data_IF_083889113327
#
_entry.id   IF_083889113327
#
_cell.length_a   1.000
_cell.length_b   1.000
_cell.length_c   1.000
_cell.angle_alpha   90.00
_cell.angle_beta   90.00
_cell.angle_gamma   90.00
#
_symmetry.space_group_name_H-M   'P 1'
#
loop_
_entity.id
_entity.type
_entity.pdbx_description
1 polymer ?
#
# COMPACT_ATOMS: atom_id res chain seq x y z
N UNK A 1 -33.09 -47.07 10.39
CA UNK A 1 -32.65 -45.88 11.43
C UNK A 1 -32.14 -45.87 12.10
N UNK A 2 -31.26 -45.15 12.35
CA UNK A 2 -30.30 -45.30 13.67
C UNK A 2 -30.53 -45.17 15.17
N UNK A 3 -31.67 -44.34 15.04
CA UNK A 3 -32.68 -43.98 16.40
C UNK A 3 -34.30 -43.65 15.71
N UNK A 4 -35.19 -43.54 16.62
CA UNK A 4 -36.20 -43.06 16.66
C UNK A 4 -36.63 -41.84 17.88
N UNK A 5 -36.15 -41.93 19.07
CA UNK A 5 -35.94 -41.11 19.85
C UNK A 5 -34.44 -40.98 20.48
N UNK A 6 -34.06 -39.80 21.26
CA UNK A 6 -33.26 -39.53 21.79
C UNK A 6 -32.69 -40.26 22.32
N UNK A 7 -32.94 -41.50 23.45
CA UNK A 7 -32.27 -42.34 24.35
C UNK A 7 -32.32 -43.49 23.63
N UNK A 8 -32.31 -43.41 22.35
CA UNK A 8 -31.76 -44.60 21.17
C UNK A 8 -30.33 -44.43 21.23
N UNK A 9 -29.87 -42.99 21.20
CA UNK A 9 -28.57 -42.70 21.24
C UNK A 9 -27.19 -42.84 21.74
N UNK A 10 -27.45 -43.55 23.09
CA UNK A 10 -26.71 -44.05 23.89
C UNK A 10 -25.43 -43.19 24.70
N UNK A 11 -25.56 -41.88 24.24
CA UNK A 11 -24.58 -40.89 24.68
C UNK A 11 -25.71 -39.83 24.91
N UNK A 12 -25.73 -39.44 26.21
CA UNK A 12 -26.35 -38.00 26.88
C UNK A 12 -26.35 -36.89 25.78
N UNK A 13 -25.20 -36.35 25.21
CA UNK A 13 -24.76 -35.36 24.58
C UNK A 13 -25.45 -35.23 22.77
N UNK A 14 -25.93 -36.61 22.34
CA UNK A 14 -26.73 -36.71 21.04
C UNK A 14 -28.20 -36.82 21.30
N UNK A 15 -28.69 -36.00 19.88
CA UNK A 15 -30.21 -36.31 19.62
C UNK A 15 -30.82 -36.98 18.46
N UNK A 16 -32.02 -37.47 18.22
CA UNK A 16 -32.55 -38.12 17.41
C UNK A 16 -33.05 -37.32 16.51
N UNK A 17 -32.45 -36.65 14.85
CA UNK A 17 -32.82 -36.19 13.99
C UNK A 17 -33.56 -37.34 12.86
N UNK A 18 -34.46 -37.41 13.35
CA UNK A 18 -35.74 -38.80 12.88
C UNK A 18 -35.29 -40.04 12.37
N UNK A 19 -33.56 -39.87 12.17
CA UNK A 19 -32.89 -41.28 11.71
C UNK A 19 -31.84 -41.55 12.12
N UNK A 20 -31.17 -40.08 12.80
CA UNK A 20 -29.52 -39.97 12.72
C UNK A 20 -28.99 -39.53 14.36
N UNK A 21 -28.18 -40.21 15.16
CA UNK A 21 -28.15 -39.58 16.23
C UNK A 21 -26.85 -38.38 15.61
N UNK A 22 -27.38 -37.23 15.86
CA UNK A 22 -26.21 -36.20 15.91
C UNK A 22 -25.88 -35.81 17.46
N UNK A 23 -24.70 -35.01 17.26
CA UNK A 23 -24.61 -34.30 18.63
C UNK A 23 -25.29 -32.86 18.04
N UNK A 24 -26.10 -32.49 19.55
CA UNK A 24 -26.05 -30.98 19.70
C UNK A 24 -24.66 -30.36 19.53
N UNK A 25 -24.27 -29.76 18.50
CA UNK A 25 -23.54 -28.79 18.14
C UNK A 25 -24.42 -27.45 18.20
N UNK A 26 -23.91 -27.17 19.61
CA UNK A 26 -24.23 -26.33 20.63
C UNK A 26 -25.45 -25.35 19.61
N UNK A 27 -26.84 -25.63 19.42
CA UNK A 27 -27.71 -24.71 18.67
C UNK A 27 -27.29 -23.16 19.01
N UNK A 28 -26.87 -22.38 18.29
CA UNK A 28 -26.50 -21.04 18.38
C UNK A 28 -27.50 -20.31 19.16
N UNK A 29 -27.65 -19.91 20.44
CA UNK A 29 -28.68 -19.55 20.53
C UNK A 29 -28.81 -18.04 20.86
N UNK A 30 -27.67 -17.03 20.96
CA UNK A 30 -27.26 -16.22 21.73
C UNK A 30 -26.90 -14.96 20.76
N UNK A 31 -27.23 -15.23 19.41
CA UNK A 31 -27.56 -13.60 18.44
C UNK A 31 -28.65 -12.33 19.16
N UNK A 32 -29.57 -13.29 19.50
CA UNK A 32 -30.67 -12.51 19.66
C UNK A 32 -30.58 -11.50 21.13
N UNK A 33 -29.36 -11.13 21.99
CA UNK A 33 -29.63 -10.90 23.13
C UNK A 33 -28.70 -9.46 22.95
N UNK A 34 -27.62 -9.71 21.66
CA UNK A 34 -27.17 -8.49 21.41
C UNK A 34 -27.67 -6.58 21.47
N UNK A 35 -27.43 -6.31 22.12
CA UNK A 35 -27.82 -4.66 22.14
C UNK A 35 -27.66 -4.62 20.26
N UNK A 36 -28.86 -3.52 20.04
CA UNK A 36 -28.98 -2.99 18.70
C UNK A 36 -27.31 -2.51 18.46
N UNK A 37 -26.77 -3.05 17.24
CA UNK A 37 -25.97 -2.54 16.70
C UNK A 37 -24.54 -2.90 17.04
N UNK A 38 -24.70 -3.77 17.51
CA UNK A 38 -23.19 -4.66 18.31
C UNK A 38 -23.55 -6.04 17.56
N UNK A 39 -22.11 -6.60 16.55
CA UNK A 39 -22.15 -7.84 15.77
C UNK A 39 -21.96 -8.81 17.23
N UNK A 40 -22.21 -10.06 16.62
CA UNK A 40 -22.60 -11.35 17.27
C UNK A 40 -21.76 -12.48 16.80
N UNK A 41 -20.75 -13.34 17.10
CA UNK A 41 -19.71 -13.88 17.00
C UNK A 41 -20.41 -15.41 16.33
N UNK A 42 -20.91 -16.10 15.07
CA UNK A 42 -21.56 -17.06 14.94
C UNK A 42 -20.86 -18.45 15.48
N UNK A 43 -19.91 -18.44 15.92
CA UNK A 43 -19.27 -19.59 16.72
C UNK A 43 -19.45 -19.40 17.98
N UNK A 44 -19.28 -18.64 18.96
CA UNK A 44 -19.58 -18.19 20.58
C UNK A 44 -20.55 -17.58 20.88
N UNK A 45 -21.65 -17.21 19.49
CA UNK A 45 -22.80 -16.83 20.11
C UNK A 45 -22.35 -15.41 21.37
N UNK A 46 -21.14 -14.87 21.39
CA UNK A 46 -20.91 -13.82 22.17
C UNK A 46 -20.90 -12.22 21.72
N UNK A 47 -21.62 -11.34 22.00
CA UNK A 47 -21.41 -10.27 21.43
C UNK A 47 -20.54 -9.55 21.96
N UNK A 48 -19.90 -9.10 20.63
CA UNK A 48 -18.33 -7.98 20.71
C UNK A 48 -18.68 -6.77 20.24
N UNK A 49 -18.46 -6.34 21.30
CA UNK A 49 -18.73 -4.88 22.16
C UNK A 49 -17.61 -4.04 21.10
N UNK A 50 -16.40 -4.39 21.11
CA UNK A 50 -15.17 -3.78 20.64
C UNK A 50 -15.28 -3.76 19.10
N UNK A 51 -15.88 -4.20 18.38
CA UNK A 51 -15.73 -4.27 17.03
C UNK A 51 -16.27 -3.13 16.08
N UNK A 52 -15.59 -2.39 15.20
CA UNK A 52 -16.05 -1.13 14.27
C UNK A 52 -16.45 -1.76 12.66
N UNK A 53 -16.01 -2.86 12.36
CA UNK A 53 -16.03 -3.05 11.12
C UNK A 53 -15.57 -4.52 11.40
N UNK A 54 -16.13 -5.45 10.13
CA UNK A 54 -16.53 -6.97 9.76
C UNK A 54 -15.55 -7.04 8.14
N UNK A 55 -15.85 -5.88 7.56
CA UNK A 55 -15.49 -5.23 6.27
C UNK A 55 -14.71 -4.61 5.81
N UNK A 56 -14.41 -4.00 4.96
CA UNK A 56 -14.17 -2.78 4.55
C UNK A 56 -15.12 -1.43 3.98
N UNK A 57 -15.99 -2.07 3.95
CA UNK A 57 -17.16 -1.79 3.55
C UNK A 57 -18.01 -1.04 4.35
N UNK A 58 -17.78 -1.45 5.86
CA UNK A 58 -18.52 -0.75 6.92
C UNK A 58 -17.35 0.32 7.58
N UNK A 59 -16.59 0.65 6.87
CA UNK A 59 -15.60 1.53 6.68
C UNK A 59 -16.08 3.16 5.78
N UNK A 60 -15.47 4.36 6.24
CA UNK A 60 -15.33 4.97 5.07
C UNK A 60 -14.46 5.04 3.76
N UNK A 61 -14.66 5.48 2.45
CA UNK A 61 -14.09 5.15 1.21
C UNK A 61 -12.23 5.21 1.87
N UNK A 62 -12.10 6.26 3.22
CA UNK A 62 -10.24 6.01 3.14
C UNK A 62 -9.83 5.12 4.57
N UNK A 63 -10.52 4.39 4.91
CA UNK A 63 -10.19 3.17 5.90
C UNK A 63 -10.60 1.91 5.44
N UNK A 64 -9.54 1.23 6.03
CA UNK A 64 -10.46 -0.40 5.73
C UNK A 64 -9.94 -1.21 7.13
N UNK A 65 -10.78 -2.35 7.37
CA UNK A 65 -11.31 -3.29 8.43
C UNK A 65 -10.21 -3.62 8.87
N UNK A 66 -9.09 -3.35 9.57
CA UNK A 66 -7.85 -4.00 9.98
C UNK A 66 -8.19 -4.19 11.87
N UNK A 67 -8.17 -5.25 12.18
CA UNK A 67 -8.17 -6.16 13.54
C UNK A 67 -9.63 -5.51 14.03
N UNK A 68 -10.26 -5.69 13.26
CA UNK A 68 -12.03 -5.40 13.27
C UNK A 68 -11.74 -3.67 13.85
N UNK A 69 -11.07 -2.95 13.13
CA UNK A 69 -11.55 -1.31 13.68
C UNK A 69 -11.55 -0.60 12.33
N UNK A 70 -11.88 0.63 12.19
CA UNK A 70 -11.51 1.31 10.81
C UNK A 70 -10.49 2.09 11.04
N UNK A 71 -9.43 2.18 10.23
CA UNK A 71 -7.73 2.59 10.20
C UNK A 71 -7.71 2.56 8.93
N UNK A 72 -7.21 3.97 9.37
CA UNK A 72 -6.25 4.13 7.74
C UNK A 72 -5.39 3.25 7.36
N UNK A 73 -5.44 2.17 6.00
CA UNK A 73 -3.97 1.48 5.20
C UNK A 73 -3.00 1.95 5.20
N UNK A 74 -2.74 3.14 4.49
CA UNK A 74 -1.32 4.26 4.56
C UNK A 74 -0.79 4.73 6.06
N UNK A 75 -1.55 4.94 7.32
CA UNK A 75 -0.86 5.25 8.39
C UNK A 75 -0.51 3.96 8.82
N UNK A 76 -0.79 2.64 8.82
CA UNK A 76 -0.84 0.98 9.68
C UNK A 76 0.30 0.94 8.76
N UNK A 77 0.04 0.63 7.41
CA UNK A 77 1.58 0.29 7.10
C UNK A 77 1.66 0.90 5.33
N UNK A 78 2.32 1.86 5.27
CA UNK A 78 2.60 2.72 4.18
C UNK A 78 3.10 1.15 2.83
N UNK A 79 2.96 1.00 2.16
CA UNK A 79 3.60 0.43 0.98
C UNK A 79 4.28 1.44 0.39
N UNK A 80 4.52 2.21 0.03
CA UNK A 80 5.17 3.16 -1.17
C UNK A 80 6.72 3.83 -0.76
N UNK A 81 7.12 3.68 -2.03
CA UNK A 81 8.16 4.29 -1.43
C UNK A 81 8.47 6.00 -1.44
N UNK A 82 9.72 6.65 -0.90
CA UNK A 82 9.90 7.52 -0.39
C UNK A 82 9.49 8.87 -0.93
N UNK A 83 9.32 8.26 -2.28
CA UNK A 83 8.88 9.42 -3.74
C UNK A 83 7.60 9.40 -4.15
N UNK A 84 6.87 8.93 -3.08
CA UNK A 84 5.53 8.79 -3.57
C UNK A 84 5.03 8.95 -2.33
N UNK A 85 3.66 9.42 -2.44
CA UNK A 85 2.64 10.00 -0.75
C UNK A 85 1.60 8.75 -1.18
N UNK A 86 1.37 8.39 -0.21
CA UNK A 86 0.37 7.04 0.38
C UNK A 86 -1.10 8.00 0.40
N UNK A 87 -2.21 7.42 -0.77
CA UNK A 87 -3.57 7.85 -0.48
C UNK A 87 -4.55 6.66 -0.60
N UNK A 88 -5.26 7.00 0.00
CA UNK A 88 -6.21 5.34 0.53
C UNK A 88 -7.55 5.94 -0.54
N UNK A 89 -7.63 4.64 -1.74
CA UNK A 89 -8.82 4.95 -2.90
C UNK A 89 -9.40 3.18 -2.09
N UNK A 90 -10.83 3.41 -2.60
CA UNK A 90 -11.85 2.30 -2.23
C UNK A 90 -11.02 1.21 -1.14
N UNK A 91 -10.90 1.94 0.00
CA UNK A 91 -9.72 0.82 0.81
C UNK A 91 -8.90 0.48 0.85
N UNK A 92 -8.22 0.75 -0.11
CA UNK A 92 -6.80 0.20 -0.03
C UNK A 92 -5.66 1.55 -0.94
N UNK A 93 -4.45 0.91 0.20
CA UNK A 93 -3.19 1.95 -0.36
C UNK A 93 -3.24 2.08 -1.71
N UNK A 94 -2.66 3.27 -2.30
CA UNK A 94 -2.36 3.17 -3.55
C UNK A 94 -1.27 4.41 -3.28
N UNK A 95 -0.39 4.18 -4.37
CA UNK A 95 0.84 5.21 -4.53
C UNK A 95 0.68 5.68 -5.15
N UNK A 96 0.81 7.45 -5.07
CA UNK A 96 1.08 8.46 -6.35
C UNK A 96 2.19 8.97 -6.25
N UNK A 97 2.73 9.44 -7.38
CA UNK A 97 4.31 9.70 -7.70
C UNK A 97 3.74 10.96 -7.56
N UNK A 98 5.07 11.69 -5.99
CA UNK A 98 5.08 13.03 -6.10
C UNK A 98 6.50 13.69 -6.87
N UNK A 99 6.20 14.80 -7.69
CA UNK A 99 7.01 15.51 -7.96
C UNK A 99 7.55 16.64 -7.74
N UNK A 100 8.60 16.73 -7.68
CA UNK A 100 9.36 18.04 -6.89
C UNK A 100 8.75 19.29 -8.00
N UNK A 101 8.84 18.81 -9.64
CA UNK A 101 8.52 20.01 -9.85
C UNK A 101 7.79 19.71 -11.52
N UNK A 102 6.78 20.23 -12.00
CA UNK A 102 6.05 19.91 -13.22
C UNK A 102 6.51 20.70 -14.03
N UNK A 103 7.19 21.79 -14.27
CA UNK A 103 7.60 22.27 -15.03
C UNK A 103 9.05 23.44 -14.41
N UNK A 104 9.89 24.24 -15.07
CA UNK A 104 11.34 24.85 -15.05
C UNK A 104 11.28 25.93 -13.77
N UNK A 105 10.08 26.68 -14.02
CA UNK A 105 9.45 27.80 -13.20
C UNK A 105 9.11 27.50 -11.46
N UNK A 106 9.18 25.36 -11.08
CA UNK A 106 8.65 25.22 -10.36
C UNK A 106 10.57 24.97 -9.74
N UNK A 107 11.21 25.03 -10.25
CA UNK A 107 12.93 24.67 -9.62
C UNK A 107 13.57 25.84 -8.72
N UNK A 108 13.14 27.08 -8.62
CA UNK A 108 13.34 28.02 -7.69
C UNK A 108 14.54 28.72 -7.96
N UNK A 109 15.85 27.83 -8.70
CA UNK A 109 16.69 28.68 -9.17
C UNK A 109 16.66 28.16 -10.71
N UNK A 110 17.42 29.20 -11.31
CA UNK A 110 17.37 29.74 -12.28
C UNK A 110 18.21 28.93 -13.42
N UNK A 111 19.34 27.83 -12.02
CA UNK A 111 20.26 26.92 -13.22
C UNK A 111 19.70 25.45 -12.72
N UNK A 112 18.43 25.33 -12.65
CA UNK A 112 17.62 23.92 -12.45
C UNK A 112 16.73 24.33 -13.94
N UNK A 113 16.43 22.76 -14.15
CA UNK A 113 15.20 22.56 -14.76
C UNK A 113 14.99 21.61 -14.47
N UNK A 114 13.12 21.54 -14.80
CA UNK A 114 12.73 20.38 -14.35
C UNK A 114 12.57 19.21 -15.34
N UNK A 115 13.30 18.15 -15.14
CA UNK A 115 13.47 16.82 -15.67
C UNK A 115 12.29 15.54 -15.94
N UNK A 116 10.83 16.37 -15.70
CA UNK A 116 9.14 15.80 -15.55
C UNK A 116 9.06 15.50 -14.05
N UNK A 117 10.17 15.38 -13.19
CA UNK A 117 10.03 15.24 -12.10
C UNK A 117 10.88 15.64 -11.04
N UNK A 118 11.80 16.19 -11.49
CA UNK A 118 13.45 16.51 -10.09
C UNK A 118 13.60 17.72 -11.38
N UNK A 119 14.22 18.82 -9.85
CA UNK A 119 14.78 19.58 -10.16
C UNK A 119 16.27 19.37 -10.57
N UNK A 120 16.73 19.25 -11.51
CA UNK A 120 18.33 18.87 -12.10
C UNK A 120 19.10 19.87 -12.76
N UNK A 121 20.10 20.04 -12.13
CA UNK A 121 21.32 21.09 -12.58
C UNK A 121 21.29 20.92 -14.55
N UNK A 122 21.31 21.78 -15.13
CA UNK A 122 21.76 21.86 -16.30
C UNK A 122 23.12 21.56 -16.37
N UNK A 123 24.14 20.38 -15.82
CA UNK A 123 25.33 20.13 -16.18
C UNK A 123 25.70 19.71 -17.60
N UNK A 124 26.32 20.28 -18.14
CA UNK A 124 26.84 21.55 -18.77
C UNK A 124 26.22 21.08 -20.38
N UNK A 125 26.16 21.54 -21.07
CA UNK A 125 25.72 21.74 -23.14
C UNK A 125 26.89 20.72 -23.40
N UNK A 126 26.43 19.06 -23.77
CA UNK A 126 27.66 18.65 -24.52
C UNK A 126 28.73 19.33 -25.21
N UNK A 127 29.57 19.85 -24.52
CA UNK A 127 30.63 20.64 -25.34
C UNK A 127 30.79 20.39 -26.78
N UNK A 128 30.50 21.61 -27.67
CA UNK A 128 31.19 21.36 -29.28
C UNK A 128 32.77 21.04 -29.57
N UNK A 129 32.82 19.95 -29.13
CA UNK A 129 34.17 19.32 -29.93
C UNK A 129 34.00 18.96 -31.18
N UNK A 130 32.81 18.91 -31.79
CA UNK A 130 33.10 19.24 -32.73
C UNK A 130 33.29 20.34 -33.92
N UNK A 131 33.94 21.23 -33.15
CA UNK A 131 34.56 22.43 -33.45
C UNK A 131 36.34 22.22 -33.26
N UNK A 132 36.66 21.29 -33.00
CA UNK A 132 38.19 21.13 -33.04
C UNK A 132 39.14 20.88 -34.13
N UNK A 133 40.19 21.38 -34.24
CA UNK A 133 41.20 21.20 -35.07
C UNK A 133 40.97 19.53 -35.39
N UNK A 134 41.79 18.96 -36.37
CA UNK A 134 41.70 17.28 -36.50
C UNK A 134 42.67 16.83 -35.70
N UNK A 135 42.93 15.96 -34.86
CA UNK A 135 43.87 15.73 -33.81
C UNK A 135 43.98 16.59 -32.88
N UNK A 136 43.37 17.28 -32.10
CA UNK A 136 43.48 18.28 -30.95
C UNK A 136 42.13 17.60 -29.94
N UNK A 137 42.91 16.71 -29.17
CA UNK A 137 42.19 16.22 -27.87
C UNK A 137 41.45 17.57 -27.04
N UNK A 138 39.24 17.45 -26.92
CA UNK A 138 38.97 18.28 -26.29
C UNK A 138 38.23 17.86 -24.77
N UNK A 139 38.77 18.95 -23.77
CA UNK A 139 38.28 18.69 -22.30
C UNK A 139 36.95 17.96 -22.11
N UNK A 140 36.62 16.71 -21.62
CA UNK A 140 35.21 16.33 -21.65
C UNK A 140 34.13 17.10 -20.71
N UNK A 141 34.57 18.16 -19.60
CA UNK A 141 34.10 19.20 -18.59
C UNK A 141 34.26 20.27 -19.60
N UNK A 142 34.88 20.99 -20.15
CA UNK A 142 34.98 22.35 -20.83
C UNK A 142 34.68 22.94 -22.22
N UNK A 143 34.50 21.65 -22.85
CA UNK A 143 34.89 21.89 -24.48
C UNK A 143 35.82 22.68 -24.85
N UNK A 144 36.90 22.83 -24.08
CA UNK A 144 38.11 23.66 -24.51
C UNK A 144 39.00 23.03 -25.65
N UNK A 145 39.03 22.96 -26.35
CA UNK A 145 40.55 21.67 -27.35
C UNK A 145 41.79 22.12 -26.89
N UNK A 146 42.04 21.09 -26.54
CA UNK A 146 43.14 21.25 -25.67
C UNK A 146 44.79 21.51 -26.40
N UNK A 147 45.64 22.70 -25.91
CA UNK A 147 46.95 23.07 -27.05
C UNK A 147 48.01 22.33 -26.18
N UNK A 148 48.61 21.55 -26.40
CA UNK A 148 49.72 20.83 -26.21
C UNK A 148 50.86 22.24 -25.39
N UNK A 149 51.22 21.99 -24.04
CA UNK A 149 52.12 23.02 -23.66
C UNK A 149 53.28 23.33 -24.87
N UNK A 150 53.93 24.76 -24.45
CA UNK A 150 55.30 24.90 -25.67
C UNK A 150 55.88 24.00 -24.66
N UNK A 151 56.41 23.05 -25.92
CA UNK A 151 57.43 22.17 -25.54
C UNK A 151 58.93 23.04 -24.72
N UNK A 152 59.14 23.22 -23.77
CA UNK A 152 60.56 23.87 -23.22
C UNK A 152 61.39 23.11 -24.02
N UNK A 153 61.83 23.38 -25.17
CA UNK A 153 63.13 23.14 -26.02
C UNK A 153 64.46 23.54 -25.28
N UNK A 154 65.13 22.47 -24.94
CA UNK A 154 66.88 23.09 -24.94
C UNK A 154 67.12 23.10 -23.40
#
# INVERSE_FOLDING_TARGET
CQCQKDADCGNFNLRCDGCKCITEQPRIPQCKHCPPGVPCDPVTGACQKDVSCQSEIDCSSQQTCINRKCQNPCAVSNPCTQSQDCQVQDHQPVCVKVCQCQKDADCGNFNLRCDGCKCITEQPRIPQCKHCPPGVPCDPVTGACQKEPPSDRA
#
